data_IF_689246055423
#
_entry.id   IF_689246055423
#
_cell.length_a   1.000
_cell.length_b   1.000
_cell.length_c   1.000
_cell.angle_alpha   90.00
_cell.angle_beta   90.00
_cell.angle_gamma   90.00
#
_symmetry.space_group_name_H-M   'P 1'
#
loop_
_entity.id
_entity.type
_entity.pdbx_description
1 polymer ?
#
# COMPACT_ATOMS: atom_id res chain seq x y z
N UNK A 1 -11.96 -15.98 6.97
CA UNK A 1 -11.91 -15.80 5.27
C UNK A 1 -10.94 -14.99 4.97
N UNK A 2 -9.95 -15.40 4.23
CA UNK A 2 -8.93 -15.05 3.17
C UNK A 2 -9.32 -14.74 1.88
N UNK A 3 -9.18 -13.15 1.74
CA UNK A 3 -9.41 -13.02 -0.16
C UNK A 3 -8.45 -13.62 -0.60
N UNK A 4 -8.41 -14.50 -1.51
CA UNK A 4 -7.19 -14.68 -2.68
C UNK A 4 -7.49 -13.37 -3.91
N UNK A 5 -6.80 -12.75 -3.71
CA UNK A 5 -6.73 -11.68 -4.86
C UNK A 5 -5.91 -12.03 -5.68
N UNK A 6 -6.03 -12.02 -7.12
CA UNK A 6 -5.30 -12.21 -7.99
C UNK A 6 -4.30 -11.34 -8.64
N UNK A 7 -3.26 -11.75 -9.31
CA UNK A 7 -2.14 -10.86 -9.63
C UNK A 7 -2.39 -9.36 -10.11
N UNK A 8 -3.65 -9.43 -11.24
CA UNK A 8 -3.82 -8.33 -11.68
C UNK A 8 -4.68 -7.35 -10.89
N UNK A 9 -5.95 -7.78 -10.20
CA UNK A 9 -6.02 -6.91 -8.69
C UNK A 9 -5.06 -6.74 -7.82
N UNK A 10 -4.45 -7.62 -7.55
CA UNK A 10 -2.67 -7.33 -6.82
C UNK A 10 -2.10 -5.83 -6.96
N UNK A 11 -1.74 -6.17 -8.41
CA UNK A 11 -1.37 -5.06 -8.94
C UNK A 11 -1.72 -3.58 -8.88
N UNK A 12 -2.85 -3.75 -9.50
CA UNK A 12 -4.16 -2.69 -9.84
C UNK A 12 -4.25 -1.90 -8.26
N UNK A 13 -4.42 -2.74 -7.20
CA UNK A 13 -4.49 -2.01 -5.67
C UNK A 13 -3.32 -1.37 -5.25
N UNK A 14 -2.18 -2.07 -5.53
CA UNK A 14 -0.48 -1.55 -5.35
C UNK A 14 -0.79 0.24 -5.73
N UNK A 15 -0.52 -0.24 -7.23
CA UNK A 15 -0.83 1.24 -8.11
C UNK A 15 -1.66 2.27 -7.55
N UNK A 16 -2.88 1.95 -7.05
CA UNK A 16 -4.10 3.10 -6.44
C UNK A 16 -3.21 3.29 -4.79
N UNK A 17 -2.45 2.52 -4.07
CA UNK A 17 -2.32 2.76 -3.11
C UNK A 17 -0.83 3.55 -3.30
N UNK A 18 0.17 2.88 -4.21
CA UNK A 18 1.25 3.91 -4.80
C UNK A 18 0.73 5.77 -4.99
N UNK A 19 -0.40 5.56 -5.88
CA UNK A 19 -0.82 6.54 -6.12
C UNK A 19 -1.24 7.92 -5.37
N UNK A 20 -2.57 7.28 -4.20
CA UNK A 20 -2.83 7.85 -3.12
C UNK A 20 -1.71 7.83 -1.98
N UNK A 21 -0.26 7.67 -2.01
CA UNK A 21 0.65 7.64 -1.32
C UNK A 21 1.53 9.31 -1.74
N UNK A 22 1.67 9.29 -2.85
CA UNK A 22 2.62 10.20 -3.53
C UNK A 22 1.44 11.60 -3.47
N UNK A 23 -0.13 11.41 -3.62
CA UNK A 23 -0.74 12.59 -3.53
C UNK A 23 -1.41 13.16 -2.01
N UNK A 24 -1.54 12.36 -0.78
CA UNK A 24 -2.04 12.05 -0.07
C UNK A 24 -0.85 13.35 1.02
N UNK A 25 -1.43 14.49 1.58
CA UNK A 25 -0.32 14.97 2.61
C UNK A 25 -0.96 14.71 4.44
N UNK A 26 -1.70 13.86 4.44
CA UNK A 26 -2.63 13.52 5.75
C UNK A 26 -1.91 12.21 5.92
N UNK A 27 -1.09 12.58 7.35
CA UNK A 27 -0.66 11.43 7.89
C UNK A 27 -1.20 10.11 8.28
N UNK A 28 -2.60 10.46 8.17
CA UNK A 28 -3.34 9.42 9.00
C UNK A 28 -3.73 8.47 7.86
N UNK A 29 -3.81 8.75 6.81
CA UNK A 29 -3.80 8.15 5.23
C UNK A 29 -2.58 7.62 5.16
N UNK A 30 -1.47 7.89 5.60
CA UNK A 30 -0.56 7.44 5.34
C UNK A 30 0.12 6.51 5.82
N UNK A 31 -0.06 6.22 7.51
CA UNK A 31 -0.14 5.32 8.12
C UNK A 31 -1.06 4.38 7.35
N UNK A 32 -2.19 4.37 7.29
CA UNK A 32 -3.24 3.09 6.76
C UNK A 32 -2.60 3.15 5.57
N UNK A 33 -2.30 3.52 4.34
CA UNK A 33 -1.91 2.98 3.45
C UNK A 33 -0.14 2.50 3.46
N UNK A 34 0.74 2.44 4.58
CA UNK A 34 1.32 1.41 4.96
C UNK A 34 0.99 0.41 5.80
N UNK A 35 0.28 0.49 6.25
CA UNK A 35 -0.52 -0.77 7.31
C UNK A 35 -1.09 -1.66 5.86
N UNK A 36 -1.66 -1.24 4.95
CA UNK A 36 -2.10 -2.67 3.69
C UNK A 36 -1.12 -2.54 2.96
N UNK A 37 0.50 -2.15 2.82
CA UNK A 37 1.45 -2.57 2.08
C UNK A 37 2.10 -3.67 2.90
N UNK A 38 2.15 -3.67 4.14
CA UNK A 38 2.68 -4.75 5.75
C UNK A 38 1.99 -5.93 5.18
N UNK A 39 0.49 -5.76 5.33
CA UNK A 39 -0.89 -6.82 5.16
C UNK A 39 -0.39 -7.86 3.66
N UNK A 40 -0.22 -6.57 2.49
CA UNK A 40 -0.30 -7.21 1.42
C UNK A 40 1.21 -7.64 1.17
N UNK A 41 2.52 -7.83 2.10
CA UNK A 41 4.19 -7.95 2.29
C UNK A 41 4.76 -7.65 0.81
N UNK A 42 4.02 -6.56 0.15
CA UNK A 42 4.65 -5.34 -0.68
C UNK A 42 5.65 -4.78 -0.11
N UNK A 43 6.62 -5.26 -0.62
CA UNK A 43 8.37 -4.36 -0.27
C UNK A 43 8.06 -3.60 -1.10
N UNK A 44 7.83 -2.29 -0.72
CA UNK A 44 7.62 -1.09 -1.47
C UNK A 44 9.03 -0.47 -1.08
N UNK A 45 9.99 -0.10 -1.75
CA UNK A 45 11.33 1.13 -1.37
C UNK A 45 10.78 2.39 -0.91
N UNK A 46 9.56 2.52 -0.20
CA UNK A 46 9.34 3.45 0.44
C UNK A 46 10.15 4.30 1.53
N UNK A 47 10.53 5.50 1.65
CA UNK A 47 11.45 5.75 3.12
C UNK A 47 10.65 5.34 4.36
N UNK A 48 9.34 5.38 4.20
CA UNK A 48 8.62 4.69 5.04
C UNK A 48 8.96 3.02 5.49
N UNK A 49 9.57 2.13 4.62
CA UNK A 49 10.23 1.02 4.81
C UNK A 49 11.07 0.88 6.12
N UNK A 50 11.99 2.44 6.53
CA UNK A 50 12.61 2.94 7.25
C UNK A 50 12.55 3.34 8.86
N UNK A 51 11.01 3.44 8.81
CA UNK A 51 11.17 4.06 10.33
C UNK A 51 9.64 2.80 10.35
#
# INVERSE_FOLDING_TARGET
>A
MTVDIDDKSYTYLIQLLTNKFYNTTDISELQQINKLYKILKFQSETWLSKI
#
